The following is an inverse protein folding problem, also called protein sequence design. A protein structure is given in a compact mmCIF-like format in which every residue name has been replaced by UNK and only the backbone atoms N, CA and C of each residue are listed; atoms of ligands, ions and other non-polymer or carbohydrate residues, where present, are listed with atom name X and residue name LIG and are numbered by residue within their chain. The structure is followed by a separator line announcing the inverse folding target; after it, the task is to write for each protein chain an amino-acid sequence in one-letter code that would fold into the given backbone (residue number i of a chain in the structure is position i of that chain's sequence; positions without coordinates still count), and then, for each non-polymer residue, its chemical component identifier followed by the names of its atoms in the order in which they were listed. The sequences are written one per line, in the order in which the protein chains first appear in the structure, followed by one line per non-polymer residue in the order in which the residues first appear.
data_IF_417960480119
#
_entry.id   IF_417960480119
#
_cell.length_a   1.000
_cell.length_b   1.000
_cell.length_c   1.000
_cell.angle_alpha   90.00
_cell.angle_beta   90.00
_cell.angle_gamma   90.00
#
_symmetry.space_group_name_H-M   'P 1'
#
loop_
_entity.id
_entity.type
_entity.pdbx_description
1 polymer ?
#
# COMPACT_ATOMS: atom_id res chain seq x y z
N UNK A 1 -27.51 -1.06 -8.61
CA UNK A 1 -26.92 -0.31 -7.44
C UNK A 1 -26.80 0.94 -7.91
N UNK A 2 -27.02 2.16 -7.43
CA UNK A 2 -26.50 3.87 -7.58
C UNK A 2 -26.19 3.75 -5.87
N UNK A 3 -25.17 4.90 -6.16
CA UNK A 3 -24.40 5.60 -4.82
C UNK A 3 -24.79 7.22 -4.59
N UNK A 4 -24.96 7.29 -3.74
CA UNK A 4 -24.78 9.07 -3.67
C UNK A 4 -23.59 9.61 -3.23
N UNK A 5 -22.98 9.91 -4.03
CA UNK A 5 -21.35 10.88 -3.77
C UNK A 5 -21.51 12.22 -3.48
N UNK A 6 -21.25 12.25 -2.30
CA UNK A 6 -20.98 13.66 -1.46
C UNK A 6 -19.48 14.01 -1.56
N UNK A 7 -19.17 14.92 -2.01
CA UNK A 7 -17.78 15.68 -1.62
C UNK A 7 -17.45 16.84 -1.33
N UNK A 8 -16.55 17.14 -0.43
CA UNK A 8 -16.33 18.27 0.64
C UNK A 8 -14.90 18.83 0.46
N UNK A 9 -14.63 20.14 -0.41
CA UNK A 9 -13.52 20.69 -0.57
C UNK A 9 -12.95 21.79 0.56
N UNK A 10 -11.64 21.14 0.86
CA UNK A 10 -11.15 22.03 2.56
C UNK A 10 -11.08 23.59 2.10
N UNK A 11 -11.42 24.24 3.23
CA UNK A 11 -11.30 25.75 3.09
C UNK A 11 -12.79 26.40 2.47
N UNK A 12 -13.41 25.56 1.36
CA UNK A 12 -14.52 26.04 0.99
C UNK A 12 -16.07 25.22 2.07
N UNK A 13 -15.93 23.78 1.86
CA UNK A 13 -17.11 23.11 2.70
C UNK A 13 -16.88 22.69 4.02
N UNK A 14 -15.64 23.06 4.39
CA UNK A 14 -15.10 22.21 5.63
C UNK A 14 -13.83 23.14 5.71
N UNK A 15 -13.36 23.54 7.23
CA UNK A 15 -12.02 23.89 8.06
C UNK A 15 -11.38 23.38 8.09
N UNK A 16 -11.23 21.70 8.15
CA UNK A 16 -9.99 20.64 8.39
C UNK A 16 -10.84 19.08 8.06
N UNK A 17 -9.73 18.68 7.59
CA UNK A 17 -10.26 17.01 7.64
C UNK A 17 -10.81 16.51 8.93
N UNK A 18 -10.36 16.35 9.89
CA UNK A 18 -10.96 16.03 11.35
C UNK A 18 -12.48 16.63 11.75
N UNK A 19 -12.24 17.87 11.30
CA UNK A 19 -14.12 18.02 11.36
C UNK A 19 -14.62 17.12 10.27
N UNK A 20 -14.62 17.16 8.87
CA UNK A 20 -15.55 17.00 7.84
C UNK A 20 -15.68 15.53 8.17
N UNK A 21 -14.35 14.73 8.79
CA UNK A 21 -14.94 13.22 8.97
C UNK A 21 -16.00 13.09 10.20
N UNK A 22 -15.51 13.72 11.20
CA UNK A 22 -16.39 14.12 12.54
C UNK A 22 -17.98 13.63 12.34
N UNK A 23 -18.50 15.25 10.82
CA UNK A 23 -19.40 15.18 11.28
C UNK A 23 -19.99 14.48 9.63
N UNK A 24 -19.04 13.80 8.63
CA UNK A 24 -19.29 12.69 7.99
C UNK A 24 -20.02 11.41 8.46
N UNK A 25 -19.57 11.08 9.66
CA UNK A 25 -19.94 9.83 10.39
C UNK A 25 -21.08 9.96 10.91
N UNK A 26 -21.76 11.28 10.88
CA UNK A 26 -23.20 11.52 11.28
C UNK A 26 -24.21 11.90 9.91
N UNK A 27 -23.96 11.88 8.66
CA UNK A 27 -24.78 11.77 7.53
C UNK A 27 -25.00 10.02 7.33
N UNK A 28 -24.31 9.49 8.32
CA UNK A 28 -24.99 7.67 7.59
C UNK A 28 -24.01 7.44 6.32
N UNK A 29 -22.73 7.62 6.54
CA UNK A 29 -21.60 7.09 5.22
C UNK A 29 -21.37 5.22 5.38
N UNK A 30 -21.48 4.94 4.03
CA UNK A 30 -20.94 3.50 3.05
C UNK A 30 -19.54 3.94 3.46
N UNK A 31 -19.39 4.64 2.70
CA UNK A 31 -17.89 4.67 2.74
C UNK A 31 -17.40 5.54 2.45
N UNK A 32 -15.69 6.20 3.53
CA UNK A 32 -15.24 7.57 3.65
C UNK A 32 -14.30 7.61 2.68
N UNK A 33 -13.82 8.67 1.75
CA UNK A 33 -12.51 8.72 1.57
C UNK A 33 -12.11 9.86 1.97
N UNK A 34 -10.78 10.05 2.77
CA UNK A 34 -10.07 10.43 3.55
C UNK A 34 -8.89 11.41 2.32
N UNK A 35 -8.76 12.43 1.95
CA UNK A 35 -7.61 12.97 1.24
C UNK A 35 -6.44 12.38 1.90
N UNK A 36 -5.81 13.54 2.48
CA UNK A 36 -4.09 13.15 2.80
C UNK A 36 -4.79 12.78 4.49
N UNK A 37 -3.46 11.67 4.92
CA UNK A 37 -3.85 11.25 6.15
C UNK A 37 -2.37 12.22 7.04
N UNK A 38 -2.50 13.65 7.36
CA UNK A 38 -1.24 13.96 7.41
C UNK A 38 -0.59 14.24 9.09
N UNK A 39 -1.60 14.34 9.91
CA UNK A 39 -1.78 14.83 11.16
C UNK A 39 -2.33 13.38 12.16
N UNK A 40 -2.53 13.38 13.53
CA UNK A 40 -2.45 12.40 14.08
C UNK A 40 -4.24 12.88 14.38
N UNK A 41 -4.71 13.77 14.75
CA UNK A 41 -6.09 13.52 14.41
C UNK A 41 -7.03 13.02 13.69
N UNK A 42 -6.53 13.12 12.20
CA UNK A 42 -7.26 12.58 11.07
C UNK A 42 -6.53 10.81 11.01
N UNK A 43 -5.38 10.69 11.69
CA UNK A 43 -5.61 9.40 11.57
C UNK A 43 -5.97 8.71 12.59
N UNK A 44 -6.25 9.03 13.58
CA UNK A 44 -6.94 8.67 14.83
C UNK A 44 -8.87 8.69 14.27
N UNK A 45 -9.34 9.67 13.95
CA UNK A 45 -10.49 9.88 13.08
C UNK A 45 -10.89 8.09 12.19
N UNK A 46 -9.77 8.39 11.07
CA UNK A 46 -9.96 7.45 10.52
C UNK A 46 -9.89 6.05 10.75
N UNK A 47 -9.23 5.83 11.53
CA UNK A 47 -9.16 4.28 12.06
C UNK A 47 -10.56 4.01 13.19
N UNK A 48 -11.06 5.37 13.92
CA UNK A 48 -12.28 5.36 14.30
C UNK A 48 -13.56 4.95 13.40
N UNK A 49 -13.54 5.89 12.74
CA UNK A 49 -14.56 5.27 11.51
C UNK A 49 -14.29 4.00 10.92
N UNK A 50 -13.62 3.48 10.83
CA UNK A 50 -13.20 1.88 10.23
C UNK A 50 -13.56 1.38 11.17
N UNK A 51 -13.05 1.19 12.39
CA UNK A 51 -13.70 0.32 13.43
C UNK A 51 -15.24 0.22 14.07
N UNK A 52 -15.65 1.17 13.34
CA UNK A 52 -17.88 1.48 13.44
C UNK A 52 -18.01 0.71 12.20
N UNK A 53 -17.30 0.28 11.27
CA UNK A 53 -17.99 -0.63 10.44
C UNK A 53 -18.06 0.09 9.37
N UNK A 54 -17.60 1.70 8.99
CA UNK A 54 -17.43 2.57 7.61
C UNK A 54 -15.98 1.25 6.70
N UNK A 55 -16.50 1.73 5.31
CA UNK A 55 -14.98 1.51 4.21
C UNK A 55 -14.52 2.57 4.06
N UNK A 56 -13.52 2.85 5.20
CA UNK A 56 -12.34 4.56 4.54
C UNK A 56 -11.21 4.22 3.77
N UNK A 57 -11.70 4.99 2.64
CA UNK A 57 -10.04 5.31 1.65
C UNK A 57 -9.51 6.18 2.27
N UNK A 58 -7.89 6.15 2.07
CA UNK A 58 -7.13 7.13 2.61
C UNK A 58 -5.72 7.41 2.17
N UNK A 59 -5.00 8.28 1.84
CA UNK A 59 -3.47 8.19 1.01
C UNK A 59 -2.53 8.87 2.26
N UNK A 60 -1.46 8.28 2.03
CA UNK A 60 0.06 8.06 2.87
C UNK A 60 1.10 8.81 1.68
N UNK A 61 1.96 9.31 1.72
CA UNK A 61 3.12 9.60 1.35
C UNK A 61 4.20 8.94 1.67
N UNK A 62 4.00 6.81 1.59
CA UNK A 62 5.27 6.21 2.36
C UNK A 62 5.25 5.53 0.83
N UNK A 63 6.83 4.99 0.80
CA UNK A 63 6.86 4.14 -0.79
C UNK A 63 6.66 2.49 -0.63
N UNK A 64 6.21 2.04 0.40
CA UNK A 64 5.85 0.73 0.48
C UNK A 64 4.83 0.42 2.09
N UNK A 65 4.50 -1.18 1.57
CA UNK A 65 3.48 -1.23 2.75
C UNK A 65 3.60 -1.30 4.28
N UNK A 66 5.13 -1.54 4.58
CA UNK A 66 5.58 -1.52 5.60
C UNK A 66 5.74 -0.27 6.64
N UNK A 67 6.43 0.78 5.87
CA UNK A 67 6.66 2.30 5.96
C UNK A 67 5.33 2.53 6.01
N UNK A 68 4.35 2.48 5.16
CA UNK A 68 3.23 2.68 5.59
C UNK A 68 2.38 2.55 6.93
N UNK A 69 2.09 1.36 7.22
CA UNK A 69 1.81 1.03 8.40
C UNK A 69 2.95 1.73 9.91
N UNK A 70 4.05 1.47 10.07
CA UNK A 70 4.69 2.20 10.41
C UNK A 70 4.66 3.77 10.90
N UNK A 71 5.01 4.38 9.73
CA UNK A 71 4.05 6.20 9.86
C UNK A 71 2.94 5.99 10.36
N UNK A 72 1.46 5.11 9.94
CA UNK A 72 0.27 5.69 10.86
C UNK A 72 0.54 5.14 12.00
N UNK A 73 1.35 4.56 12.75
CA UNK A 73 1.75 4.90 14.18
C UNK A 73 2.74 5.68 14.80
N UNK A 74 3.99 5.90 14.04
CA UNK A 74 5.03 6.46 14.79
C UNK A 74 4.73 8.32 14.86
N UNK A 75 3.71 8.24 14.52
CA UNK A 75 3.03 10.10 14.33
C UNK A 75 2.34 10.24 15.86
N UNK A 76 1.74 8.91 16.83
CA UNK A 76 1.42 9.39 17.65
C UNK A 76 2.94 9.28 18.81
N UNK A 77 2.16 9.60 19.87
CA UNK A 77 3.20 9.47 21.24
C UNK A 77 3.58 8.40 21.71
N UNK A 78 4.56 7.81 22.14
CA UNK A 78 5.47 6.40 22.49
C UNK A 78 4.04 5.77 23.51
N UNK A 79 3.17 6.69 24.53
CA UNK A 79 2.28 5.88 25.27
C UNK A 79 1.01 5.28 24.49
N UNK A 80 0.51 5.95 23.25
CA UNK A 80 -0.30 5.39 22.30
C UNK A 80 0.04 4.78 21.58
N UNK A 81 0.73 4.64 21.14
CA UNK A 81 1.42 3.37 19.59
C UNK A 81 1.21 2.10 20.01
N UNK A 82 1.38 1.73 21.12
CA UNK A 82 0.60 0.55 21.18
C UNK A 82 -1.03 0.15 20.83
N UNK A 83 -1.59 1.02 21.50
CA UNK A 83 -3.15 0.95 21.24
C UNK A 83 -3.72 1.12 19.84
N UNK A 84 -2.47 2.22 19.49
CA UNK A 84 -2.84 2.25 17.96
C UNK A 84 -2.31 1.65 16.82
N UNK A 85 -1.28 0.62 17.22
CA UNK A 85 -1.23 -0.66 16.23
C UNK A 85 -2.59 -1.63 16.86
N UNK A 86 -2.47 -1.65 17.51
CA UNK A 86 -3.59 -2.98 18.19
C UNK A 86 -4.60 -2.44 17.16
N UNK A 87 -5.50 -1.33 16.98
CA UNK A 87 -6.58 -0.88 16.50
C UNK A 87 -6.81 -0.46 14.70
N UNK A 88 -5.27 -0.37 14.52
CA UNK A 88 -4.55 -0.34 12.96
C UNK A 88 -4.65 -2.00 12.48
N UNK A 89 -4.36 -3.08 13.54
CA UNK A 89 -4.41 -4.19 13.09
C UNK A 89 -5.57 -4.94 13.08
N UNK A 90 -6.66 -3.98 13.56
CA UNK A 90 -7.82 -4.82 13.72
C UNK A 90 -9.11 -4.75 12.29
N UNK A 91 -8.21 -3.37 11.85
CA UNK A 91 -9.53 -3.01 10.88
C UNK A 91 -8.46 -2.69 9.52
N UNK A 92 -7.28 -2.52 9.60
CA UNK A 92 -6.61 -2.47 7.80
C UNK A 92 -6.92 -3.76 7.08
N UNK A 93 -7.57 -3.52 5.67
CA UNK A 93 -7.85 -4.05 4.48
C UNK A 93 -6.82 -4.06 3.90
N UNK A 94 -6.24 -3.24 3.36
CA UNK A 94 -5.14 -3.05 2.35
C UNK A 94 -4.15 -1.84 2.34
N UNK A 95 -3.23 -2.03 1.95
CA UNK A 95 -2.21 -0.70 1.24
C UNK A 95 -1.73 -1.43 0.20
N UNK A 96 -1.99 -0.14 -0.77
CA UNK A 96 -1.70 -0.14 -2.40
C UNK A 96 -0.79 1.25 -2.27
N UNK A 97 0.66 0.48 -2.55
CA UNK A 97 2.03 1.44 -2.51
C UNK A 97 2.18 1.36 -4.26
N UNK A 98 2.36 2.60 -4.52
CA UNK A 98 2.68 3.36 -6.10
C UNK A 98 3.46 4.22 -6.38
N UNK A 99 4.56 3.93 -7.62
CA UNK A 99 5.17 4.24 -8.21
C UNK A 99 4.97 4.23 -9.61
N UNK A 100 5.38 5.70 -10.22
CA UNK A 100 5.14 5.85 -11.21
C UNK A 100 6.45 5.84 -12.17
N UNK A 101 6.62 4.86 -13.06
CA UNK A 101 7.84 4.81 -13.96
C UNK A 101 7.69 5.26 -15.52
N UNK A 102 8.88 6.07 -15.75
CA UNK A 102 9.00 5.86 -17.14
C UNK A 102 8.67 4.80 -18.10
N UNK A 103 8.21 4.68 -19.16
CA UNK A 103 8.16 3.68 -20.02
C UNK A 103 9.84 3.61 -20.78
N UNK A 104 9.63 2.37 -21.06
CA UNK A 104 11.33 1.67 -21.80
C UNK A 104 11.31 2.27 -23.34
N UNK A 105 9.84 2.95 -23.77
CA UNK A 105 9.62 3.90 -24.84
C UNK A 105 10.03 5.82 -25.05
N UNK A 106 10.07 5.22 -23.15
CA UNK A 106 10.53 7.20 -23.08
C UNK A 106 9.12 7.91 -23.11
N UNK A 107 7.80 7.56 -23.73
CA UNK A 107 6.72 8.11 -24.25
C UNK A 107 5.79 7.73 -22.96
N UNK A 108 5.07 8.69 -21.74
CA UNK A 108 4.70 8.21 -21.24
C UNK A 108 4.93 7.53 -19.43
N UNK A 109 4.19 6.82 -18.57
CA UNK A 109 4.37 6.39 -17.66
C UNK A 109 3.65 4.86 -16.74
N UNK A 110 4.21 4.31 -16.21
CA UNK A 110 3.30 2.79 -16.05
C UNK A 110 3.55 2.96 -14.17
N UNK A 111 2.13 2.60 -13.75
CA UNK A 111 2.13 2.43 -12.54
C UNK A 111 3.10 1.01 -11.69
N UNK A 112 4.15 0.87 -11.19
CA UNK A 112 4.65 0.06 -10.62
C UNK A 112 3.58 -0.07 -8.98
N UNK A 113 2.90 -1.14 -8.63
CA UNK A 113 2.14 -1.23 -7.68
C UNK A 113 2.76 -2.36 -6.29
N UNK A 114 2.60 -2.05 -5.31
CA UNK A 114 3.07 -3.33 -4.56
C UNK A 114 1.68 -3.01 -3.62
N UNK A 115 1.13 -4.47 -3.16
CA UNK A 115 0.09 -4.69 -2.79
C UNK A 115 -0.43 -5.77 -1.51
N UNK A 116 -0.40 -4.69 -0.23
CA UNK A 116 -0.42 -5.51 0.87
C UNK A 116 -1.84 -5.80 1.07
N UNK A 117 -2.01 -6.95 1.52
CA UNK A 117 -3.66 -7.49 2.03
C UNK A 117 -3.93 -7.80 3.33
N UNK A 118 -4.71 -7.01 4.46
CA UNK A 118 -4.74 -7.18 5.60
C UNK A 118 -4.99 -8.79 6.02
N UNK A 119 -4.27 -9.82 6.09
CA UNK A 119 -5.28 -11.01 6.37
C UNK A 119 -4.81 -11.43 7.77
N UNK A 120 -5.24 -12.67 8.43
CA UNK A 120 -4.85 -12.16 9.99
C UNK A 120 -3.46 -12.74 10.59
N UNK A 121 -2.63 -13.35 9.57
CA UNK A 121 -1.22 -13.43 9.76
C UNK A 121 -0.94 -11.85 9.32
N UNK A 122 -0.78 -11.20 8.27
CA UNK A 122 -0.31 -9.45 8.85
C UNK A 122 -0.89 -8.86 10.11
N UNK A 123 -2.15 -8.50 10.26
CA UNK A 123 -2.65 -8.15 11.45
C UNK A 123 -1.89 -8.49 12.71
N UNK A 124 -1.60 -9.72 12.95
CA UNK A 124 -0.65 -10.63 13.84
C UNK A 124 0.49 -9.56 13.51
N UNK A 125 1.26 -9.92 12.76
CA UNK A 125 2.52 -9.10 12.45
C UNK A 125 2.54 -7.30 12.94
N UNK A 126 1.61 -6.86 12.86
CA UNK A 126 1.09 -5.38 12.88
C UNK A 126 1.17 -5.39 14.57
N UNK A 127 0.35 -6.29 15.10
CA UNK A 127 0.19 -5.72 16.55
C UNK A 127 1.31 -6.11 17.78
N UNK A 128 2.49 -7.28 16.65
CA UNK A 128 3.68 -7.60 17.47
C UNK A 128 4.59 -6.83 17.02
N UNK A 129 4.46 -5.31 16.14
CA UNK A 129 5.16 -4.87 15.92
C UNK A 129 6.38 -5.38 14.75
N UNK A 130 6.01 -6.44 13.99
CA UNK A 130 7.16 -7.26 13.55
C UNK A 130 6.83 -6.76 12.08
N UNK A 131 7.40 -5.24 12.10
CA UNK A 131 6.47 -4.88 10.27
C UNK A 131 7.57 -5.00 9.35
N UNK A 132 8.54 -5.65 9.52
CA UNK A 132 10.05 -5.72 8.81
C UNK A 132 9.70 -7.32 8.43
N UNK A 133 8.88 -8.28 9.16
CA UNK A 133 8.30 -9.91 8.56
C UNK A 133 6.82 -9.41 7.59
N UNK A 134 6.58 -8.30 7.03
CA UNK A 134 5.30 -8.03 5.94
C UNK A 134 6.03 -8.41 4.72
N UNK A 135 7.19 -7.93 3.86
CA UNK A 135 7.66 -8.04 2.93
C UNK A 135 7.95 -9.57 3.08
N UNK A 136 7.97 -10.76 3.66
CA UNK A 136 8.92 -11.83 3.14
C UNK A 136 7.02 -12.76 3.16
N UNK A 137 6.76 -12.05 4.20
CA UNK A 137 4.76 -12.33 3.94
C UNK A 137 4.10 -12.26 3.22
N UNK A 138 4.69 -11.23 2.31
CA UNK A 138 3.65 -10.75 0.98
C UNK A 138 3.71 -11.30 -0.22
N UNK A 139 5.36 -11.94 -0.53
CA UNK A 139 6.11 -13.33 -0.86
C UNK A 139 5.35 -14.23 -0.79
N UNK A 140 4.83 -14.90 0.49
CA UNK A 140 4.38 -16.25 0.32
C UNK A 140 3.25 -16.00 0.51
N UNK A 141 2.40 -14.97 0.43
CA UNK A 141 0.66 -14.51 0.40
C UNK A 141 -0.08 -13.99 -1.33
N UNK A 142 0.79 -15.15 -2.29
CA UNK A 142 0.08 -14.09 -3.55
C UNK A 142 -1.01 -14.58 -3.47
N UNK A 143 -1.30 -15.80 -2.92
CA UNK A 143 -2.55 -16.27 -3.27
C UNK A 143 -3.96 -15.31 -2.50
N UNK A 144 -3.64 -14.80 -1.79
CA UNK A 144 -4.36 -13.72 -1.44
C UNK A 144 -4.51 -12.54 -2.17
N UNK A 145 -3.41 -12.25 -3.33
CA UNK A 145 -3.22 -10.84 -3.82
C UNK A 145 -2.56 -10.41 -3.68
N UNK A 146 -1.99 -10.63 -2.84
CA UNK A 146 -0.24 -9.52 -2.41
C UNK A 146 0.36 -9.52 -3.59
N UNK A 147 1.27 -8.44 -3.65
CA UNK A 147 2.44 -8.46 -4.72
C UNK A 147 3.28 -7.45 -3.77
N UNK A 148 4.53 -8.02 -3.93
CA UNK A 148 5.80 -6.64 -3.63
C UNK A 148 6.05 -5.95 -4.80
N UNK A 149 6.51 -4.96 -4.92
CA UNK A 149 7.44 -3.92 -5.70
C UNK A 149 8.19 -4.94 -6.56
N UNK A 150 9.28 -5.29 -5.94
CA UNK A 150 10.10 -6.08 -6.84
C UNK A 150 9.59 -6.93 -7.58
N UNK A 151 8.69 -7.59 -7.70
CA UNK A 151 7.78 -8.70 -8.10
C UNK A 151 6.62 -7.82 -9.10
N UNK A 152 6.44 -6.54 -8.77
CA UNK A 152 6.01 -5.57 -10.10
C UNK A 152 6.89 -5.62 -11.18
N UNK A 153 7.79 -4.93 -10.40
CA UNK A 153 9.09 -4.54 -11.42
C UNK A 153 10.18 -5.71 -12.13
N UNK A 154 9.57 -6.95 -11.93
CA UNK A 154 10.05 -7.95 -12.58
C UNK A 154 9.24 -8.05 -13.89
N UNK A 155 8.09 -8.35 -13.07
CA UNK A 155 7.11 -8.78 -14.42
C UNK A 155 7.02 -7.50 -15.64
N UNK A 156 7.09 -5.89 -15.01
CA UNK A 156 7.40 -4.80 -15.77
C UNK A 156 8.82 -4.84 -17.06
N UNK A 157 9.37 -5.63 -16.39
CA UNK A 157 10.84 -5.97 -17.30
C UNK A 157 10.82 -6.49 -18.00
N UNK A 158 10.17 -7.60 -17.63
CA UNK A 158 9.75 -9.02 -18.60
C UNK A 158 8.97 -8.51 -19.74
N UNK A 159 7.95 -7.54 -19.30
CA UNK A 159 7.05 -7.38 -20.74
C UNK A 159 8.04 -6.29 -21.37
N UNK A 160 9.10 -5.98 -20.78
CA UNK A 160 9.72 -4.86 -21.85
C UNK A 160 9.50 -3.45 -21.52
N UNK A 161 8.37 -3.22 -20.34
CA UNK A 161 7.37 -1.94 -19.94
C UNK A 161 8.99 -0.90 -20.04
N UNK A 162 9.20 -1.44 -18.86
CA UNK A 162 10.48 -0.50 -18.12
C UNK A 162 11.39 -1.23 -18.55
N UNK A 163 12.79 -0.22 -18.54
CA UNK A 163 14.20 -0.90 -18.69
C UNK A 163 15.03 -1.54 -17.21
N UNK A 164 15.71 -2.04 -17.49
CA UNK A 164 16.51 -2.83 -16.44
C UNK A 164 17.29 -1.63 -15.49
N UNK A 165 17.83 -1.06 -16.00
CA UNK A 165 18.59 0.79 -15.36
C UNK A 165 17.13 1.15 -14.71
N UNK A 166 15.56 1.51 -14.91
CA UNK A 166 14.67 2.10 -14.74
C UNK A 166 13.97 1.34 -13.36
N UNK A 167 13.65 -0.15 -13.24
CA UNK A 167 13.66 -1.11 -12.53
C UNK A 167 14.68 -1.44 -11.34
N UNK A 168 16.21 -1.44 -11.41
CA UNK A 168 16.84 -1.13 -10.72
C UNK A 168 17.22 0.14 -9.48
N UNK A 169 16.81 1.06 -10.58
CA UNK A 169 16.68 2.02 -9.58
C UNK A 169 15.32 2.45 -8.48
N UNK A 170 14.46 1.86 -8.80
CA UNK A 170 13.52 2.10 -8.31
C UNK A 170 12.89 0.92 -7.46
N UNK A 171 13.49 -0.75 -7.50
CA UNK A 171 13.86 -1.86 -6.18
C UNK A 171 14.03 -1.02 -4.56
N UNK A 172 13.26 -1.21 -3.91
CA UNK A 172 13.83 -1.45 -2.51
C UNK A 172 14.88 -2.54 -2.48
N UNK A 173 14.62 -3.27 -2.76
CA UNK A 173 15.90 -4.52 -2.64
C UNK A 173 16.23 -4.80 -4.02
N UNK A 174 18.00 -4.10 -4.08
CA UNK A 174 17.93 -4.17 -5.76
C UNK A 174 18.70 -5.48 -5.91
N UNK A 175 19.46 -6.14 -4.94
CA UNK A 175 20.20 -7.51 -4.55
C UNK A 175 19.61 -8.92 -5.26
N UNK A 176 18.04 -8.38 -4.29
CA UNK A 176 16.43 -9.32 -4.63
C UNK A 176 16.03 -9.04 -5.51
N UNK A 177 15.70 -8.36 -6.28
CA UNK A 177 15.45 -7.86 -8.13
C UNK A 177 16.63 -8.95 -9.04
N UNK A 178 17.71 -8.27 -8.43
CA UNK A 178 19.03 -9.04 -9.77
C UNK A 178 18.62 -10.15 -10.07
N UNK A 179 18.63 -10.73 -8.33
CA UNK A 179 18.68 -12.35 -8.26
C UNK A 179 17.32 -12.91 -9.46
N UNK A 180 16.34 -12.08 -8.98
CA UNK A 180 15.01 -12.55 -9.74
C UNK A 180 14.81 -12.48 -11.37
N UNK A 181 15.71 -11.46 -11.86
CA UNK A 181 16.09 -11.36 -13.14
C UNK A 181 16.92 -12.22 -13.46
N UNK A 182 17.82 -12.69 -12.99
CA UNK A 182 19.22 -13.89 -13.69
C UNK A 182 18.09 -15.22 -13.01
N UNK A 183 17.20 -15.83 -12.51
CA UNK A 183 16.75 -16.99 -12.33
C UNK A 183 15.27 -17.11 -13.94
N UNK A 184 15.06 -15.78 -14.10
CA UNK A 184 13.84 -15.61 -14.96
C UNK A 184 14.57 -15.68 -16.52
N UNK A 185 15.77 -14.98 -16.50
CA UNK A 185 16.51 -15.40 -17.81
C UNK A 185 16.78 -16.82 -18.06
N UNK A 186 17.76 -17.33 -16.91
CA UNK A 186 18.06 -18.82 -17.13
C UNK A 186 16.91 -19.38 -17.00
N UNK A 187 15.94 -19.70 -16.64
CA UNK A 187 14.40 -20.68 -16.95
C UNK A 187 14.30 -20.11 -18.89
N UNK A 188 14.34 -19.10 -19.02
CA UNK A 188 13.77 -18.99 -20.69
C UNK A 188 14.58 -19.30 -21.25
N UNK A 189 16.23 -19.51 -20.65
CA UNK A 189 17.39 -19.91 -21.60
C UNK A 189 17.18 -21.60 -22.19
N UNK A 190 16.81 -22.01 -20.83
CA UNK A 190 16.27 -23.86 -20.82
C UNK A 190 15.53 -24.28 -21.79
N UNK A 191 14.21 -23.20 -21.50
CA UNK A 191 13.08 -23.68 -22.27
C UNK A 191 13.69 -23.53 -24.00
N UNK A 192 14.34 -22.71 -24.58
CA UNK A 192 14.57 -22.22 -25.93
C UNK A 192 15.35 -23.78 -26.25
N UNK A 193 16.46 -24.34 -25.34
CA UNK A 193 16.90 -25.50 -25.56
C UNK A 193 16.01 -26.58 -25.34
N UNK A 194 15.40 -26.73 -24.65
CA UNK A 194 14.44 -28.32 -24.97
C UNK A 194 13.67 -27.97 -25.99
N UNK A 195 13.37 -27.46 -26.36
CA UNK A 195 12.37 -26.81 -27.75
C UNK A 195 13.39 -26.80 -29.07
N UNK A 196 14.65 -26.94 -28.91
CA UNK A 196 15.36 -27.13 -29.73
C UNK A 196 15.83 -28.32 -30.07
#
# INVERSE_FOLDING_TARGET
RLALVEQRELESDTHSFASALKYAMRQDPDVILVGEMRDLETIQSAITAAETGHLVLATLHTNDASQTVDRMIDVFPPHQQQQIRIQLAAVLEAVIAQQLLPTSTGKGRVAAIEILIGTPAINALIREGKTQQIIPMMEAGQKYGMQTLNRCLLELYRKRIVTYDTAMRRSQNREDLARMIEQMQAAAGQQQKARA
#
